data_IF_991265162902
#
_entry.id   IF_991265162902
#
_cell.length_a   1.000
_cell.length_b   1.000
_cell.length_c   1.000
_cell.angle_alpha   90.00
_cell.angle_beta   90.00
_cell.angle_gamma   90.00
#
_symmetry.space_group_name_H-M   'P 1'
#
loop_
_entity.id
_entity.type
_entity.pdbx_description
1 polymer ?
#
# COMPACT_ATOMS: atom_id res chain seq x y z
N UNK A 1 -17.87 -28.40 15.40
CA UNK A 1 -18.19 -27.52 14.07
C UNK A 1 -18.01 -26.52 14.06
N UNK A 2 -16.83 -26.18 14.14
CA UNK A 2 -16.58 -24.75 14.05
C UNK A 2 -17.22 -23.53 12.66
N UNK A 3 -17.89 -22.67 13.16
CA UNK A 3 -18.46 -21.77 12.16
C UNK A 3 -18.01 -20.15 11.89
N UNK A 4 -17.28 -20.01 11.26
CA UNK A 4 -16.34 -18.27 10.83
C UNK A 4 -17.67 -17.59 10.06
N UNK A 5 -17.57 -16.26 10.83
CA UNK A 5 -18.14 -15.03 9.83
C UNK A 5 -16.98 -14.38 9.57
N UNK A 6 -17.70 -13.63 8.15
CA UNK A 6 -18.78 -13.68 7.64
C UNK A 6 -18.72 -15.09 6.64
N UNK A 7 -19.96 -15.37 6.22
CA UNK A 7 -20.59 -16.37 5.65
C UNK A 7 -19.97 -16.66 4.08
N UNK A 8 -19.83 -15.34 3.63
CA UNK A 8 -19.24 -15.15 2.29
C UNK A 8 -17.73 -15.35 2.59
N UNK A 9 -16.89 -15.84 1.28
CA UNK A 9 -15.30 -16.38 0.90
C UNK A 9 -14.44 -15.86 0.43
N UNK A 10 -14.80 -13.95 0.62
CA UNK A 10 -14.25 -13.31 0.30
C UNK A 10 -12.22 -13.36 0.71
N UNK A 11 -11.82 -13.50 -0.26
CA UNK A 11 -10.48 -13.41 -0.11
C UNK A 11 -9.66 -12.47 0.95
N UNK A 12 -8.79 -12.83 2.44
CA UNK A 12 -8.53 -11.77 3.05
C UNK A 12 -7.15 -11.07 2.08
N UNK A 13 -6.80 -11.54 1.09
CA UNK A 13 -5.75 -10.67 0.35
C UNK A 13 -6.72 -10.81 -0.99
N UNK A 14 -6.71 -10.37 -1.94
CA UNK A 14 -6.98 -10.39 -3.19
C UNK A 14 -6.11 -10.71 -4.09
N UNK A 15 -6.14 -11.16 -5.24
CA UNK A 15 -4.98 -11.33 -6.15
C UNK A 15 -5.56 -9.78 -7.37
N UNK A 16 -4.63 -8.66 -7.13
CA UNK A 16 -4.57 -7.73 -8.12
C UNK A 16 -4.48 -7.60 -9.31
N UNK A 17 -4.66 -6.99 -10.65
CA UNK A 17 -4.14 -6.91 -11.74
C UNK A 17 -3.69 -5.58 -11.54
N UNK A 18 -2.46 -4.87 -11.67
CA UNK A 18 -1.56 -3.92 -11.39
C UNK A 18 -1.59 -2.94 -12.48
N UNK A 19 -1.99 -3.24 -13.17
CA UNK A 19 -2.60 -2.52 -15.36
C UNK A 19 -3.41 -1.91 -14.74
N UNK A 20 -4.73 -2.35 -14.13
CA UNK A 20 -6.21 -2.03 -13.77
C UNK A 20 -6.13 -0.77 -13.06
N UNK A 21 -4.86 -0.89 -12.05
CA UNK A 21 -5.35 0.03 -11.22
C UNK A 21 -4.28 1.30 -11.15
N UNK A 22 -3.87 1.58 -12.72
CA UNK A 22 -2.67 2.66 -13.03
C UNK A 22 -3.44 3.96 -12.82
N UNK A 23 -4.67 4.25 -12.84
CA UNK A 23 -5.03 5.99 -12.61
C UNK A 23 -5.76 6.30 -10.50
N UNK A 24 -5.71 4.95 -10.41
CA UNK A 24 -6.33 4.55 -8.53
C UNK A 24 -5.05 4.53 -7.74
N UNK A 25 -4.29 4.41 -8.02
CA UNK A 25 -2.59 4.30 -7.22
C UNK A 25 -1.98 5.93 -6.97
N UNK A 26 -1.89 6.51 -5.91
CA UNK A 26 -1.26 7.68 -5.68
C UNK A 26 0.15 7.07 -4.76
N UNK A 27 0.47 5.99 -4.42
CA UNK A 27 1.25 5.37 -3.38
C UNK A 27 1.59 3.91 -3.17
N UNK A 28 2.02 3.17 -3.72
CA UNK A 28 2.89 1.48 -3.55
C UNK A 28 3.42 1.36 -2.26
N UNK A 29 3.06 1.00 -0.70
CA UNK A 29 4.16 0.62 0.13
C UNK A 29 4.37 -0.70 0.11
N UNK A 30 5.95 -1.19 -0.13
CA UNK A 30 6.59 -2.41 -0.17
C UNK A 30 6.96 -2.75 1.40
N UNK A 31 6.00 -3.81 1.55
CA UNK A 31 6.83 -4.31 3.17
C UNK A 31 8.33 -4.96 3.35
N UNK A 32 9.31 -4.65 4.20
CA UNK A 32 10.45 -5.80 4.74
C UNK A 32 10.09 -6.84 5.30
N UNK A 33 8.66 -7.43 5.25
CA UNK A 33 8.49 -9.06 6.64
C UNK A 33 6.79 -8.99 6.13
N UNK A 34 6.84 -10.37 5.87
CA UNK A 34 7.44 -11.62 6.17
C UNK A 34 8.25 -12.10 5.11
N UNK A 35 8.37 -11.48 4.08
CA UNK A 35 8.51 -11.74 2.56
C UNK A 35 9.12 -10.17 2.02
N UNK A 36 10.68 -9.96 2.07
CA UNK A 36 10.97 -8.84 1.81
C UNK A 36 10.78 -8.77 -0.04
N UNK A 37 9.95 -7.37 -0.01
CA UNK A 37 10.13 -6.68 -1.88
C UNK A 37 11.62 -6.00 -1.55
N UNK A 38 11.64 -6.23 -3.38
CA UNK A 38 13.43 -6.07 -3.45
C UNK A 38 13.41 -5.34 -4.82
N UNK A 39 14.36 -4.74 -5.13
CA UNK A 39 14.31 -3.57 -6.20
C UNK A 39 13.13 -4.00 -7.79
N UNK A 40 14.01 -5.63 -8.02
CA UNK A 40 12.97 -6.11 -9.09
C UNK A 40 11.27 -5.96 -8.97
N UNK A 41 10.98 -6.12 -7.52
CA UNK A 41 9.75 -5.80 -7.54
C UNK A 41 8.99 -4.16 -7.80
N UNK A 42 9.83 -3.35 -6.87
CA UNK A 42 9.46 -2.27 -6.63
C UNK A 42 9.34 -1.70 -8.49
N UNK A 43 10.76 -1.89 -9.90
CA UNK A 43 10.65 -2.32 -10.74
C UNK A 43 9.46 -2.91 -11.90
N UNK A 44 8.40 -3.86 -11.20
CA UNK A 44 7.34 -4.08 -11.69
C UNK A 44 6.45 -3.41 -11.73
N UNK A 45 6.15 -3.11 -10.26
CA UNK A 45 5.14 -2.05 -9.81
C UNK A 45 5.48 -0.69 -10.88
N UNK A 46 6.15 -0.33 -11.22
CA UNK A 46 6.63 1.05 -11.43
C UNK A 46 6.21 0.75 -13.26
N UNK A 47 6.66 -0.15 -13.91
CA UNK A 47 6.07 -0.71 -15.31
C UNK A 47 5.15 -1.11 -15.45
N UNK A 48 4.43 -1.42 -14.65
CA UNK A 48 2.55 -1.55 -14.42
C UNK A 48 2.22 -0.30 -14.32
N UNK A 49 2.31 0.51 -12.99
CA UNK A 49 1.32 1.58 -12.35
C UNK A 49 2.21 2.85 -12.82
N UNK A 50 2.88 2.67 -13.66
CA UNK A 50 3.59 3.80 -14.72
C UNK A 50 4.69 4.47 -13.58
N UNK A 51 6.01 5.34 -13.50
CA UNK A 51 7.23 5.30 -13.51
C UNK A 51 6.93 6.21 -12.48
N UNK A 52 5.59 7.42 -12.81
CA UNK A 52 5.70 8.54 -12.20
C UNK A 52 5.35 8.08 -10.64
N UNK A 53 4.57 7.43 -10.29
CA UNK A 53 3.68 6.17 -9.15
C UNK A 53 5.13 5.82 -8.30
N UNK A 54 4.78 6.45 -7.01
CA UNK A 54 5.25 6.22 -5.90
C UNK A 54 5.83 5.50 -5.10
N UNK A 55 6.62 4.68 -5.02
CA UNK A 55 7.22 3.48 -4.09
C UNK A 55 7.81 3.26 -3.05
N UNK A 56 7.25 3.10 -1.95
CA UNK A 56 7.88 3.43 -0.80
C UNK A 56 8.59 2.30 0.03
N UNK A 57 9.48 1.82 0.53
CA UNK A 57 9.40 0.60 1.23
C UNK A 57 9.03 1.04 3.07
N UNK A 58 8.62 0.13 3.61
CA UNK A 58 8.14 0.43 5.25
C UNK A 58 8.81 -1.18 5.94
N UNK A 59 8.76 -1.09 7.04
CA UNK A 59 9.34 -1.73 7.82
C UNK A 59 7.92 -2.78 8.46
N UNK A 60 7.89 -4.34 7.84
CA UNK A 60 6.72 -4.75 7.56
C UNK A 60 5.99 -5.15 9.53
N UNK A 61 7.23 -5.73 9.76
CA UNK A 61 6.90 -5.82 11.43
C UNK A 61 6.15 -4.80 12.51
N UNK A 62 6.60 -3.72 12.11
CA UNK A 62 5.90 -2.34 12.65
C UNK A 62 4.20 -2.04 12.07
N UNK A 63 3.79 -2.84 11.29
CA UNK A 63 2.97 -2.06 10.27
C UNK A 63 1.88 -3.62 10.87
N UNK A 64 2.46 -4.71 10.23
CA UNK A 64 1.53 -5.87 10.70
C UNK A 64 1.50 -6.81 11.41
N UNK A 65 2.61 -6.44 12.54
CA UNK A 65 2.40 -7.17 13.88
C UNK A 65 1.67 -7.01 14.49
N UNK A 66 0.50 -7.27 15.00
CA UNK A 66 -0.65 -6.18 16.09
C UNK A 66 -0.48 -7.02 17.28
N UNK A 67 0.66 -7.37 18.17
CA UNK A 67 1.45 -8.01 19.42
C UNK A 67 1.77 -6.54 20.36
N UNK A 68 2.95 -7.25 20.87
CA UNK A 68 3.53 -6.40 21.77
C UNK A 68 4.54 -4.96 21.19
N UNK A 69 4.21 -5.01 20.06
CA UNK A 69 4.94 -3.90 19.31
C UNK A 69 3.83 -2.95 18.77
N UNK A 70 2.82 -3.31 19.01
CA UNK A 70 1.59 -2.10 18.39
C UNK A 70 1.89 -0.59 18.67
N UNK A 71 1.88 -0.26 19.74
CA UNK A 71 2.33 0.80 20.49
C UNK A 71 3.52 1.59 19.89
N UNK A 72 4.59 0.87 19.54
CA UNK A 72 5.41 1.54 18.85
C UNK A 72 5.42 1.78 17.10
N UNK A 73 4.23 0.50 16.21
CA UNK A 73 4.38 0.63 15.23
C UNK A 73 3.06 1.68 14.45
N UNK A 74 2.01 2.35 15.94
CA UNK A 74 1.30 3.84 15.85
C UNK A 74 3.07 4.58 15.54
N UNK A 75 3.83 4.45 16.44
CA UNK A 75 4.68 5.58 16.25
C UNK A 75 5.33 5.53 15.26
N UNK A 76 5.89 4.39 14.88
CA UNK A 76 6.16 4.42 12.96
C UNK A 76 5.76 4.98 12.04
N UNK A 77 4.27 4.41 12.40
CA UNK A 77 3.62 4.96 10.82
C UNK A 77 3.26 6.68 10.98
N UNK A 78 2.84 7.08 12.13
CA UNK A 78 3.23 8.27 12.18
C UNK A 78 4.36 9.08 11.51
N UNK A 79 5.30 8.66 11.66
CA UNK A 79 6.82 9.02 11.67
C UNK A 79 6.80 9.42 9.70
N UNK A 80 6.31 7.44 8.86
CA UNK A 80 6.28 7.84 8.07
C UNK A 80 5.57 8.30 7.29
N UNK A 81 4.03 8.53 7.28
CA UNK A 81 3.04 9.36 7.16
C UNK A 81 3.79 10.72 6.75
N UNK A 82 4.34 11.09 7.85
CA UNK A 82 5.05 12.50 7.57
C UNK A 82 6.11 13.14 6.76
N UNK A 83 7.47 11.78 6.59
CA UNK A 83 8.39 11.81 5.90
C UNK A 83 7.45 11.72 4.33
N UNK A 84 6.58 10.78 4.48
CA UNK A 84 5.78 10.42 3.11
C UNK A 84 5.33 11.95 2.43
N UNK A 85 4.31 12.89 3.20
CA UNK A 85 3.93 14.00 3.02
C UNK A 85 4.73 14.91 2.44
N UNK A 86 5.84 14.88 3.13
CA UNK A 86 7.23 15.54 2.64
C UNK A 86 7.93 15.28 0.97
N UNK A 87 8.37 13.65 0.67
CA UNK A 87 8.60 13.12 -0.09
C UNK A 87 7.90 13.67 -1.44
N UNK A 88 6.41 13.14 -1.18
CA UNK A 88 5.51 12.93 -1.97
C UNK A 88 5.25 14.42 -2.96
N UNK A 89 5.13 14.19 -4.03
CA UNK A 89 4.26 15.67 -4.89
C UNK A 89 2.65 15.82 -4.15
N UNK A 90 2.34 17.15 -3.99
CA UNK A 90 1.41 17.89 -3.57
C UNK A 90 0.29 17.91 -4.33
N UNK A 91 0.24 17.63 -5.87
CA UNK A 91 0.03 17.93 -6.52
C UNK A 91 -0.60 16.50 -7.90
N UNK A 92 -2.43 16.00 -7.27
CA UNK A 92 -2.94 15.34 -8.31
C UNK A 92 -3.50 15.72 -9.14
N UNK A 93 -3.13 15.31 -10.42
CA UNK A 93 -4.53 15.26 -11.62
C UNK A 93 -5.93 14.97 -11.27
N UNK A 94 -6.70 15.19 -11.20
CA UNK A 94 -8.45 14.91 -11.30
C UNK A 94 -8.61 13.68 -11.84
N UNK A 95 -8.87 12.60 -11.36
CA UNK A 95 -9.61 11.72 -11.99
C UNK A 95 -10.73 11.79 -13.21
N UNK A 96 -10.94 11.37 -14.26
CA UNK A 96 -11.71 12.25 -15.40
C UNK A 96 -12.94 11.90 -14.54
N UNK A 97 -13.34 11.33 -13.60
CA UNK A 97 -14.91 11.01 -12.98
C UNK A 97 -15.37 12.38 -12.37
N UNK A 98 -14.26 12.81 -11.73
CA UNK A 98 -14.92 13.80 -10.59
C UNK A 98 -15.04 15.27 -11.03
N UNK A 99 -15.46 15.63 -12.73
CA UNK A 99 -15.71 16.84 -13.45
C UNK A 99 -16.94 16.82 -14.16
N UNK A 100 -18.01 15.85 -13.21
CA UNK A 100 -19.42 15.73 -14.41
C UNK A 100 -20.32 15.29 -12.38
N UNK A 101 -20.37 16.20 -11.97
CA UNK A 101 -21.71 16.23 -10.34
C UNK A 101 -21.59 17.30 -10.00
#
# INVERSE_FOLDING_TARGET
NWQTLPATDEPRYPQLELASLRDEVDLVLLSSEPYPFRDRHRALVQAELGSAVPVAPVAGDMLSWYGSRAIAGLAYLRRCARRLAQELPTERSPSPGELSA
#
